data_IF_520618198588
#
_entry.id   IF_520618198588
#
_cell.length_a   1.000
_cell.length_b   1.000
_cell.length_c   1.000
_cell.angle_alpha   90.00
_cell.angle_beta   90.00
_cell.angle_gamma   90.00
#
_symmetry.space_group_name_H-M   'P 1'
#
loop_
_entity.id
_entity.type
_entity.pdbx_description
1 polymer ?
#
# COMPACT_ATOMS: atom_id res chain seq x y z
N UNK A 1 20.87 12.00 -46.84
CA UNK A 1 20.40 13.31 -46.85
C UNK A 1 20.59 14.13 -45.10
N UNK A 2 21.46 14.09 -44.58
CA UNK A 2 21.44 16.32 -44.71
C UNK A 2 20.38 16.56 -43.74
N UNK A 3 20.61 17.34 -42.35
CA UNK A 3 21.77 18.54 -41.93
C UNK A 3 21.81 17.89 -40.61
N UNK A 4 23.30 18.53 -40.27
CA UNK A 4 23.97 19.11 -39.29
C UNK A 4 23.61 20.74 -38.66
N UNK A 5 23.33 21.32 -38.30
CA UNK A 5 23.22 22.96 -37.76
C UNK A 5 23.24 22.88 -36.11
N UNK A 6 24.19 22.91 -35.01
CA UNK A 6 25.75 23.81 -35.25
C UNK A 6 25.26 25.46 -35.12
N UNK A 7 25.86 25.84 -33.87
CA UNK A 7 25.80 26.71 -33.43
C UNK A 7 26.59 26.77 -31.98
N UNK A 8 28.05 27.77 -31.72
CA UNK A 8 28.75 27.63 -31.14
C UNK A 8 28.85 29.47 -30.40
N UNK A 9 28.89 29.89 -29.19
CA UNK A 9 29.07 30.86 -28.73
C UNK A 9 29.55 31.28 -27.36
N UNK A 10 30.56 30.82 -26.37
CA UNK A 10 31.64 31.79 -26.56
C UNK A 10 31.46 32.81 -25.47
N UNK A 11 31.79 33.11 -24.09
CA UNK A 11 32.54 33.80 -23.66
C UNK A 11 32.57 35.54 -23.27
N UNK A 12 32.31 35.92 -22.97
CA UNK A 12 33.24 37.31 -22.05
C UNK A 12 32.81 37.47 -20.72
N UNK A 13 34.00 37.53 -19.81
CA UNK A 13 34.54 37.95 -18.65
C UNK A 13 33.67 39.46 -18.33
N UNK A 14 33.67 40.07 -17.58
CA UNK A 14 33.62 41.51 -17.44
C UNK A 14 33.99 41.74 -15.95
N UNK A 15 35.29 41.83 -15.16
CA UNK A 15 35.81 42.36 -14.00
C UNK A 15 35.95 43.69 -14.28
N UNK A 16 35.50 44.37 -13.11
CA UNK A 16 36.15 45.55 -12.91
C UNK A 16 36.01 46.43 -11.64
N UNK A 17 37.11 47.07 -11.06
CA UNK A 17 37.53 47.33 -9.76
C UNK A 17 37.14 48.35 -8.99
N UNK A 18 36.81 48.34 -7.26
CA UNK A 18 36.82 49.57 -7.06
C UNK A 18 37.26 49.69 -5.15
N UNK A 19 38.61 49.65 -5.25
CA UNK A 19 39.32 49.63 -3.79
C UNK A 19 38.36 51.14 -3.22
N UNK A 20 38.06 50.88 -1.84
CA UNK A 20 38.35 51.96 -1.19
C UNK A 20 39.17 51.26 0.56
N UNK A 21 40.52 52.06 1.07
CA UNK A 21 41.09 51.72 1.82
C UNK A 21 40.49 51.87 3.51
N UNK A 22 40.06 51.05 4.18
CA UNK A 22 39.91 51.86 5.94
C UNK A 22 41.02 50.65 6.38
N UNK A 23 41.56 51.54 7.46
CA UNK A 23 43.00 51.15 7.89
C UNK A 23 42.77 49.79 9.36
N UNK A 24 43.57 48.99 9.38
CA UNK A 24 43.95 47.81 9.78
C UNK A 24 43.99 48.52 11.19
N UNK A 25 42.93 48.25 12.21
CA UNK A 25 43.69 48.19 13.89
C UNK A 25 43.74 46.51 13.91
N UNK A 26 44.76 45.78 14.29
CA UNK A 26 44.89 44.18 14.96
C UNK A 26 44.10 43.80 16.10
N UNK A 27 42.88 43.48 15.96
CA UNK A 27 42.41 43.20 17.11
C UNK A 27 41.95 41.40 16.64
N UNK A 28 42.70 40.66 17.23
CA UNK A 28 42.08 39.32 17.33
C UNK A 28 43.45 38.71 18.44
N UNK A 29 42.48 37.56 19.19
CA UNK A 29 41.46 36.90 19.20
C UNK A 29 40.85 37.65 20.89
N UNK A 30 39.76 37.58 21.55
CA UNK A 30 39.19 36.80 22.56
C UNK A 30 38.33 35.98 22.10
N UNK A 31 38.15 35.13 21.55
CA UNK A 31 37.48 33.82 21.70
C UNK A 31 36.59 33.88 23.00
N UNK A 32 35.66 34.60 22.67
CA UNK A 32 34.49 34.14 24.07
C UNK A 32 33.96 32.28 23.55
N UNK A 33 34.56 31.67 23.70
CA UNK A 33 33.64 30.51 23.78
C UNK A 33 32.76 30.27 24.99
N UNK A 34 31.76 30.82 24.50
CA UNK A 34 30.02 30.43 24.73
C UNK A 34 29.95 29.14 23.74
N UNK A 35 30.77 28.39 23.63
CA UNK A 35 30.58 27.23 23.53
C UNK A 35 30.58 26.35 24.72
N UNK A 36 29.57 26.56 25.55
CA UNK A 36 29.17 25.84 26.64
C UNK A 36 28.54 24.56 26.06
N UNK A 37 29.39 23.63 25.85
CA UNK A 37 29.40 22.03 26.04
C UNK A 37 27.61 21.41 25.97
N UNK A 38 27.58 21.66 24.68
CA UNK A 38 26.60 20.60 24.28
C UNK A 38 27.84 19.22 23.66
N UNK A 39 28.47 18.81 24.50
CA UNK A 39 29.22 17.86 24.78
C UNK A 39 28.99 16.66 23.71
N UNK A 40 29.91 15.20 24.37
CA UNK A 40 29.80 14.17 23.56
C UNK A 40 28.70 13.60 23.52
N UNK A 41 28.20 14.10 25.08
CA UNK A 41 26.85 12.86 25.64
C UNK A 41 25.78 13.25 24.39
N UNK A 42 25.32 14.38 24.07
CA UNK A 42 24.40 14.43 22.86
C UNK A 42 24.35 13.65 21.92
N UNK A 43 25.72 13.96 21.35
CA UNK A 43 25.90 12.76 20.50
C UNK A 43 25.87 11.53 20.60
N UNK A 44 26.19 10.86 21.27
CA UNK A 44 26.17 9.85 22.17
C UNK A 44 24.95 8.99 22.80
N UNK A 45 23.97 10.11 23.22
CA UNK A 45 22.43 9.91 23.77
C UNK A 45 21.49 9.75 21.71
N UNK A 46 22.30 10.51 20.81
CA UNK A 46 21.34 10.20 19.72
C UNK A 46 21.87 8.84 19.30
N UNK A 47 23.00 8.83 18.97
CA UNK A 47 23.69 7.32 18.57
C UNK A 47 22.95 6.25 19.56
N UNK A 48 22.99 6.17 20.29
CA UNK A 48 22.27 5.34 21.70
C UNK A 48 20.49 5.08 20.67
N UNK A 49 19.92 6.45 20.70
CA UNK A 49 18.44 6.19 20.85
C UNK A 49 18.31 5.39 18.66
N UNK A 50 19.00 6.05 18.26
CA UNK A 50 19.38 5.31 16.90
C UNK A 50 19.50 4.08 16.74
N UNK A 51 20.92 3.27 17.83
CA UNK A 51 20.51 2.12 17.93
C UNK A 51 19.63 1.13 18.31
N UNK A 52 18.76 1.47 19.63
CA UNK A 52 17.79 1.15 19.94
C UNK A 52 16.27 1.29 18.63
N UNK A 53 16.33 2.52 18.20
CA UNK A 53 15.20 1.58 16.71
C UNK A 53 15.94 1.06 15.83
N UNK A 54 17.17 0.92 15.40
CA UNK A 54 17.54 -0.22 14.58
C UNK A 54 17.33 -1.09 15.11
N UNK A 55 17.38 -1.64 16.25
CA UNK A 55 17.28 -2.98 17.38
C UNK A 55 15.67 -3.82 17.49
N UNK A 56 14.85 -2.49 17.37
CA UNK A 56 13.28 -2.47 16.86
C UNK A 56 13.20 -2.74 15.64
N UNK A 57 13.37 -1.92 14.83
CA UNK A 57 13.38 -2.54 13.52
C UNK A 57 13.68 -3.83 12.77
N UNK A 58 15.22 -4.18 12.72
CA UNK A 58 15.02 -5.59 12.82
C UNK A 58 14.42 -6.89 13.70
N UNK A 59 13.76 -6.33 14.92
CA UNK A 59 12.84 -7.19 15.48
C UNK A 59 11.53 -7.13 14.72
N UNK A 60 10.97 -6.10 13.94
CA UNK A 60 9.54 -6.01 12.99
C UNK A 60 9.81 -6.56 12.15
N UNK A 61 10.77 -6.35 11.03
CA UNK A 61 11.39 -7.16 9.84
C UNK A 61 11.29 -8.91 10.33
N UNK A 62 11.91 -9.12 11.56
CA UNK A 62 11.77 -10.85 11.78
C UNK A 62 10.18 -11.05 11.96
N UNK A 63 9.49 -10.37 12.56
CA UNK A 63 8.03 -10.65 13.16
C UNK A 63 7.34 -10.64 11.32
N UNK A 64 7.29 -9.75 10.50
CA UNK A 64 6.40 -9.07 9.58
C UNK A 64 7.37 -11.07 8.77
N UNK A 65 8.45 -11.19 8.45
CA UNK A 65 8.71 -12.70 7.66
C UNK A 65 8.14 -14.02 8.33
N UNK A 66 7.83 -13.89 9.62
CA UNK A 66 7.23 -14.74 10.48
C UNK A 66 5.64 -14.65 9.85
N UNK A 67 4.98 -13.61 9.97
CA UNK A 67 3.97 -13.43 9.42
C UNK A 67 3.53 -13.96 7.99
N UNK A 68 4.35 -13.18 7.00
CA UNK A 68 4.61 -13.41 5.83
C UNK A 68 4.47 -15.06 5.39
N UNK A 69 5.58 -16.37 6.12
CA UNK A 69 5.61 -17.29 5.97
C UNK A 69 4.16 -18.18 6.25
N UNK A 70 3.60 -17.71 7.37
CA UNK A 70 2.02 -17.99 8.14
C UNK A 70 1.14 -17.94 7.08
N UNK A 71 1.34 -16.49 6.05
CA UNK A 71 0.25 -16.70 5.14
C UNK A 71 0.66 -17.33 3.86
N UNK A 72 1.66 -17.68 3.82
CA UNK A 72 2.34 -18.55 2.72
C UNK A 72 1.66 -19.92 3.25
N UNK A 73 1.59 -20.83 3.97
CA UNK A 73 1.40 -22.07 4.67
C UNK A 73 -0.05 -22.10 4.21
N UNK A 74 -0.81 -20.90 4.94
CA UNK A 74 -2.26 -20.85 4.90
C UNK A 74 -2.76 -20.94 3.92
N UNK A 75 -2.21 -20.24 2.70
CA UNK A 75 -2.91 -20.39 1.31
C UNK A 75 -2.30 -21.79 0.84
N UNK A 76 -1.21 -22.39 0.87
CA UNK A 76 -1.05 -23.60 0.25
C UNK A 76 -2.12 -24.61 1.05
N UNK A 77 -2.35 -24.58 2.39
CA UNK A 77 -3.50 -25.59 2.98
C UNK A 77 -4.86 -25.15 2.29
N UNK A 78 -4.87 -23.95 1.64
CA UNK A 78 -6.18 -23.41 1.50
C UNK A 78 -6.29 -23.93 -0.01
N UNK A 79 -5.17 -23.95 -0.51
CA UNK A 79 -5.45 -24.52 -2.02
C UNK A 79 -5.29 -25.97 -2.30
N UNK A 80 -4.45 -27.31 -1.06
CA UNK A 80 -4.57 -28.13 -1.03
C UNK A 80 -6.24 -28.61 -0.38
N UNK A 81 -6.89 -28.26 0.40
CA UNK A 81 -8.44 -28.18 0.23
C UNK A 81 -9.24 -27.96 -0.32
N UNK A 82 -8.99 -27.19 -1.45
CA UNK A 82 -9.53 -26.96 -2.62
C UNK A 82 -9.33 -28.09 -4.10
N UNK A 83 -8.34 -28.43 -3.76
CA UNK A 83 -8.30 -29.54 -4.66
C UNK A 83 -8.73 -31.13 -4.55
N UNK A 84 -9.12 -31.21 -2.98
CA UNK A 84 -9.80 -32.09 -2.59
C UNK A 84 -11.06 -31.74 -2.77
N UNK A 85 -11.68 -31.00 -2.79
CA UNK A 85 -13.15 -30.09 -3.13
C UNK A 85 -13.18 -30.75 -4.46
N UNK A 86 -12.71 -30.42 -5.85
CA UNK A 86 -12.40 -30.45 -6.79
C UNK A 86 -12.31 -32.09 -7.30
N UNK A 87 -11.94 -32.83 -6.97
CA UNK A 87 -11.09 -34.51 -6.93
C UNK A 87 -12.59 -34.93 -6.16
N UNK A 88 -13.32 -34.73 -5.09
CA UNK A 88 -14.65 -35.05 -5.28
C UNK A 88 -15.69 -34.89 -5.56
N UNK A 89 -15.99 -33.72 -6.14
CA UNK A 89 -16.91 -32.97 -7.39
C UNK A 89 -16.57 -34.20 -8.11
N UNK A 90 -15.71 -34.68 -8.75
CA UNK A 90 -15.18 -35.03 -10.35
C UNK A 90 -15.96 -36.76 -9.46
N UNK A 91 -15.22 -36.78 -8.27
CA UNK A 91 -16.50 -39.06 -7.94
C UNK A 91 -17.65 -39.27 -8.31
N UNK A 92 -18.23 -37.86 -7.87
CA UNK A 92 -19.90 -37.87 -7.13
C UNK A 92 -20.41 -37.14 -8.73
N UNK A 93 -20.04 -36.99 -9.80
CA UNK A 93 -20.46 -36.64 -11.08
C UNK A 93 -21.54 -35.54 -10.78
N UNK A 94 -21.04 -34.42 -9.92
CA UNK A 94 -22.51 -33.43 -9.41
C UNK A 94 -23.18 -32.86 -10.49
N UNK A 95 -24.04 -32.45 -10.87
CA UNK A 95 -25.27 -32.39 -12.35
C UNK A 95 -24.64 -31.03 -12.59
N UNK A 96 -23.52 -30.29 -12.72
CA UNK A 96 -23.42 -29.15 -12.95
C UNK A 96 -23.17 -29.44 -14.48
N UNK A 97 -24.18 -28.54 -15.52
CA UNK A 97 -23.95 -28.85 -16.91
C UNK A 97 -22.86 -28.10 -17.47
N UNK A 98 -22.31 -29.06 -18.45
CA UNK A 98 -21.59 -28.43 -19.49
C UNK A 98 -21.93 -26.29 -19.86
N UNK A 99 -22.83 -26.50 -20.01
CA UNK A 99 -23.34 -24.53 -20.08
C UNK A 99 -23.52 -24.53 -19.13
N UNK A 100 -24.01 -24.86 -18.35
CA UNK A 100 -23.76 -23.69 -16.85
C UNK A 100 -21.68 -23.58 -16.20
N UNK A 101 -21.14 -24.57 -16.35
CA UNK A 101 -19.84 -24.39 -15.93
C UNK A 101 -19.09 -23.61 -17.14
N UNK A 102 -19.35 -23.21 -18.42
CA UNK A 102 -18.85 -22.78 -19.63
C UNK A 102 -19.29 -21.41 -18.85
N UNK A 103 -20.72 -21.05 -18.33
CA UNK A 103 -21.09 -19.71 -18.30
C UNK A 103 -20.60 -19.04 -17.40
N UNK A 104 -20.47 -19.89 -15.86
CA UNK A 104 -19.84 -19.44 -15.06
C UNK A 104 -18.14 -18.90 -15.17
N UNK A 105 -17.21 -20.15 -15.97
CA UNK A 105 -16.14 -19.48 -16.03
C UNK A 105 -16.24 -18.32 -17.29
N UNK A 106 -16.95 -17.92 -18.36
CA UNK A 106 -16.90 -16.75 -18.62
C UNK A 106 -17.33 -15.45 -18.42
N UNK A 107 -17.85 -15.62 -16.97
CA UNK A 107 -18.24 -14.39 -16.13
C UNK A 107 -17.37 -14.70 -15.07
N UNK A 108 -16.79 -15.04 -14.43
CA UNK A 108 -15.25 -15.33 -13.74
C UNK A 108 -13.97 -14.09 -14.45
N UNK A 109 -14.05 -14.81 -16.29
CA UNK A 109 -13.12 -14.18 -16.97
C UNK A 109 -13.27 -12.79 -16.84
N UNK A 110 -14.77 -12.29 -17.26
CA UNK A 110 -15.00 -10.69 -16.99
C UNK A 110 -14.64 -10.37 -15.93
N UNK A 111 -15.13 -11.18 -14.58
CA UNK A 111 -14.64 -10.68 -13.31
C UNK A 111 -13.28 -10.24 -13.10
N UNK A 112 -12.56 -11.48 -13.50
CA UNK A 112 -10.95 -10.83 -13.58
C UNK A 112 -10.48 -9.98 -14.46
N UNK A 113 -11.29 -9.70 -15.68
CA UNK A 113 -10.33 -8.52 -16.39
C UNK A 113 -10.84 -7.53 -16.29
N UNK A 114 -12.37 -7.14 -15.54
CA UNK A 114 -12.46 -5.57 -15.09
C UNK A 114 -11.66 -5.84 -13.56
N UNK A 115 -11.10 -6.56 -12.93
CA UNK A 115 -10.13 -6.12 -11.90
C UNK A 115 -8.83 -5.67 -12.63
N UNK A 116 -8.09 -6.39 -13.19
CA UNK A 116 -7.01 -6.10 -14.08
C UNK A 116 -7.17 -4.48 -14.43
N UNK A 117 -8.28 -4.34 -15.31
CA UNK A 117 -8.64 -2.56 -15.71
C UNK A 117 -8.74 -1.73 -14.44
N UNK A 118 -9.35 -2.42 -13.40
CA UNK A 118 -8.81 -1.47 -12.69
C UNK A 118 -7.66 -1.55 -11.57
N UNK A 119 -6.64 -2.24 -11.38
CA UNK A 119 -5.65 -3.07 -11.15
C UNK A 119 -4.60 -1.67 -11.33
N UNK A 120 -4.56 -1.35 -12.51
CA UNK A 120 -3.18 -0.46 -13.02
C UNK A 120 -2.13 -0.55 -12.55
N UNK A 121 -1.18 0.05 -12.34
CA UNK A 121 0.00 -0.32 -11.90
C UNK A 121 0.44 -0.59 -10.09
N UNK A 122 -0.57 -1.29 -9.66
CA UNK A 122 -0.76 -1.44 -8.31
C UNK A 122 -0.19 -3.00 -7.67
N UNK A 123 0.56 -2.65 -6.76
CA UNK A 123 1.38 -4.27 -6.70
C UNK A 123 0.54 -5.08 -5.79
N UNK A 124 -0.42 -4.46 -4.66
CA UNK A 124 -1.29 -5.26 -4.36
C UNK A 124 -2.34 -5.79 -4.63
N UNK A 125 -2.97 -5.11 -5.91
CA UNK A 125 -4.34 -5.81 -6.62
C UNK A 125 -3.44 -6.69 -8.26
N UNK A 126 -1.67 -6.88 -7.97
CA UNK A 126 -1.13 -7.77 -8.67
C UNK A 126 -1.61 -9.55 -7.99
N UNK A 127 -1.38 -9.48 -6.99
CA UNK A 127 -1.80 -10.71 -6.43
C UNK A 127 -3.12 -11.43 -6.56
N UNK A 128 -3.86 -10.45 -6.71
CA UNK A 128 -5.41 -10.66 -6.21
C UNK A 128 -5.69 -11.60 -7.91
N UNK A 129 -4.79 -10.26 -9.06
CA UNK A 129 -5.23 -10.72 -10.31
C UNK A 129 -4.69 -12.25 -10.70
N UNK A 130 -2.94 -12.36 -10.14
CA UNK A 130 -2.73 -13.47 -10.24
C UNK A 130 -3.36 -14.76 -9.89
N UNK A 131 -3.94 -14.78 -8.76
CA UNK A 131 -4.61 -16.25 -7.72
C UNK A 131 -5.82 -16.61 -8.75
N UNK A 132 -6.62 -15.13 -8.90
CA UNK A 132 -7.64 -15.28 -10.12
C UNK A 132 -7.57 -15.88 -11.22
N UNK A 133 -6.44 -16.02 -11.76
CA UNK A 133 -6.04 -16.41 -13.22
C UNK A 133 -5.15 -17.81 -13.25
N UNK A 134 -4.75 -17.87 -11.64
CA UNK A 134 -4.71 -19.64 -11.57
C UNK A 134 -6.07 -20.27 -11.19
N UNK A 135 -6.75 -19.87 -10.42
CA UNK A 135 -8.28 -20.45 -10.41
C UNK A 135 -8.99 -21.07 -11.92
N UNK A 136 -8.76 -19.47 -12.46
CA UNK A 136 -9.10 -19.77 -14.06
C UNK A 136 -8.43 -20.52 -15.23
N UNK A 137 -7.20 -20.96 -14.66
CA UNK A 137 -6.32 -22.42 -15.13
C UNK A 137 -6.77 -23.70 -15.12
N UNK A 138 -6.93 -23.65 -13.70
CA UNK A 138 -7.77 -24.67 -13.09
C UNK A 138 -9.19 -24.88 -13.13
N UNK A 139 -9.87 -24.26 -13.14
CA UNK A 139 -11.25 -24.46 -13.78
C UNK A 139 -11.23 -25.17 -14.96
N UNK A 140 -10.59 -24.50 -16.40
CA UNK A 140 -10.42 -25.03 -17.83
C UNK A 140 -9.65 -26.24 -17.85
N UNK A 141 -9.06 -26.87 -17.07
CA UNK A 141 -8.49 -27.91 -16.68
C UNK A 141 -9.52 -29.07 -16.56
N UNK A 142 -10.21 -28.90 -15.95
CA UNK A 142 -11.23 -29.30 -14.85
C UNK A 142 -12.67 -29.72 -16.08
N UNK A 143 -12.57 -28.39 -17.02
CA UNK A 143 -13.69 -28.70 -17.41
C UNK A 143 -13.27 -29.42 -18.81
N UNK A 144 -12.20 -29.43 -19.45
CA UNK A 144 -11.30 -30.47 -20.76
C UNK A 144 -11.76 -31.86 -19.83
N UNK A 145 -11.36 -31.96 -18.64
CA UNK A 145 -12.10 -33.42 -18.27
C UNK A 145 -12.86 -33.86 -17.78
N UNK A 146 -13.90 -33.25 -18.30
CA UNK A 146 -15.36 -33.06 -18.12
C UNK A 146 -15.94 -33.17 -16.58
N UNK A 147 -15.40 -32.62 -15.84
CA UNK A 147 -15.18 -32.68 -14.58
C UNK A 147 -15.98 -31.37 -14.44
N UNK A 148 -17.49 -30.65 -14.89
CA UNK A 148 -18.35 -29.54 -14.48
C UNK A 148 -18.30 -28.98 -13.43
N UNK A 149 -19.02 -30.06 -12.63
CA UNK A 149 -18.46 -29.56 -11.29
C UNK A 149 -17.43 -28.68 -10.53
N UNK A 150 -16.36 -29.17 -10.72
CA UNK A 150 -15.44 -28.86 -10.58
C UNK A 150 -14.76 -27.32 -10.96
N UNK A 151 -15.00 -27.34 -12.31
CA UNK A 151 -15.29 -26.24 -13.28
C UNK A 151 -15.66 -25.13 -12.45
N UNK A 152 -16.64 -25.30 -12.39
CA UNK A 152 -18.05 -24.61 -11.92
C UNK A 152 -17.63 -23.79 -10.72
N UNK A 153 -17.20 -24.62 -9.56
CA UNK A 153 -16.52 -24.38 -8.12
C UNK A 153 -15.64 -23.05 -8.73
N UNK A 154 -14.36 -23.73 -9.03
CA UNK A 154 -13.49 -23.06 -9.59
C UNK A 154 -13.95 -21.47 -10.33
N UNK A 155 -14.55 -21.54 -11.25
CA UNK A 155 -15.35 -20.39 -12.04
C UNK A 155 -15.39 -19.72 -10.65
N UNK A 156 -16.75 -20.02 -9.70
CA UNK A 156 -17.25 -19.00 -9.06
C UNK A 156 -16.10 -18.54 -7.89
N UNK A 157 -15.10 -19.16 -7.74
CA UNK A 157 -14.32 -18.33 -6.47
C UNK A 157 -13.59 -17.75 -7.55
N UNK A 158 -12.90 -17.44 -8.37
CA UNK A 158 -12.34 -16.80 -9.28
C UNK A 158 -12.47 -15.50 -9.54
N UNK A 159 -14.45 -15.45 -9.73
CA UNK A 159 -15.18 -14.95 -10.21
C UNK A 159 -15.60 -13.89 -8.57
N UNK A 160 -15.62 -14.34 -7.53
CA UNK A 160 -15.81 -13.76 -6.18
C UNK A 160 -14.39 -13.08 -5.67
N UNK A 161 -13.16 -14.11 -5.46
CA UNK A 161 -11.81 -13.31 -5.66
C UNK A 161 -12.09 -11.55 -6.27
N UNK A 162 -11.78 -11.77 -7.34
CA UNK A 162 -12.01 -10.46 -8.54
C UNK A 162 -13.17 -9.81 -7.83
N UNK A 163 -14.38 -10.13 -7.58
CA UNK A 163 -15.12 -9.11 -7.01
C UNK A 163 -14.94 -8.51 -5.59
N UNK A 164 -14.42 -9.24 -4.70
CA UNK A 164 -13.31 -8.65 -3.44
C UNK A 164 -12.03 -7.46 -3.81
N UNK A 165 -11.54 -8.33 -4.96
CA UNK A 165 -10.30 -7.50 -5.38
C UNK A 165 -10.77 -6.15 -5.61
N UNK A 166 -11.75 -6.22 -6.69
CA UNK A 166 -12.70 -4.79 -7.18
C UNK A 166 -12.89 -3.84 -6.27
N UNK A 167 -13.60 -4.44 -5.32
CA UNK A 167 -13.82 -3.50 -4.06
C UNK A 167 -13.14 -3.04 -3.09
N UNK A 168 -11.80 -3.64 -3.12
CA UNK A 168 -11.17 -3.14 -2.28
C UNK A 168 -10.16 -2.18 -2.78
N UNK A 169 -9.96 -1.78 -4.49
CA UNK A 169 -9.36 -1.19 -5.10
C UNK A 169 -10.41 0.03 -5.15
N UNK A 170 -11.28 -0.02 -5.00
CA UNK A 170 -12.70 0.89 -4.99
C UNK A 170 -13.76 0.48 -5.78
N UNK A 171 -14.60 0.53 -4.59
CA UNK A 171 -15.97 0.18 -4.97
C UNK A 171 -16.60 2.03 -5.81
N UNK A 172 -17.26 1.70 -6.88
CA UNK A 172 -17.95 2.80 -7.34
C UNK A 172 -17.84 4.19 -6.96
N UNK A 173 -16.63 4.63 -6.75
CA UNK A 173 -16.61 6.54 -6.15
C UNK A 173 -15.44 6.25 -5.69
N UNK A 174 -14.32 5.89 -5.48
CA UNK A 174 -12.73 5.78 -5.01
C UNK A 174 -12.56 7.14 -6.01
N UNK A 175 -11.65 8.01 -5.70
CA UNK A 175 -10.57 9.10 -6.57
C UNK A 175 -9.90 8.06 -6.94
N UNK A 176 -8.85 7.70 -8.34
CA UNK A 176 -8.03 7.23 -8.48
C UNK A 176 -6.85 7.83 -7.46
N UNK A 177 -5.64 6.70 -7.12
CA UNK A 177 -4.49 7.48 -6.76
C UNK A 177 -3.87 8.05 -6.88
N UNK A 178 -3.31 8.82 -6.13
CA UNK A 178 -2.39 10.00 -6.14
C UNK A 178 -1.14 9.52 -6.88
N UNK A 179 -0.72 10.17 -7.31
CA UNK A 179 1.80 9.59 -7.25
C UNK A 179 1.89 9.70 -6.18
N UNK A 180 2.66 8.39 -5.79
CA UNK A 180 3.32 8.19 -4.69
C UNK A 180 2.54 7.65 -3.65
N UNK A 181 1.18 7.54 -4.19
CA UNK A 181 0.11 7.09 -3.05
C UNK A 181 0.43 5.45 -3.34
N UNK A 182 0.54 4.75 -2.08
CA UNK A 182 0.74 3.38 -1.81
C UNK A 182 -0.88 2.86 -1.07
N UNK A 183 -1.58 1.98 -2.05
CA UNK A 183 -2.64 1.00 -1.06
C UNK A 183 -2.26 -0.17 -0.29
N UNK A 184 -2.85 0.14 0.70
CA UNK A 184 -2.90 -1.16 1.82
C UNK A 184 -3.63 -2.42 0.38
N UNK A 185 -2.69 -3.76 1.07
CA UNK A 185 -3.21 -4.82 0.14
C UNK A 185 -4.93 -4.83 0.65
N UNK A 186 -5.08 -4.71 2.04
CA UNK A 186 -6.37 -4.92 1.98
C UNK A 186 -6.75 -3.58 2.99
N UNK A 187 -8.00 -2.94 3.10
CA UNK A 187 -8.18 -1.79 4.40
C UNK A 187 -7.99 -2.25 5.83
N UNK A 188 -7.08 -1.49 6.13
CA UNK A 188 -6.37 -1.59 7.59
C UNK A 188 -7.94 -1.19 8.57
N UNK A 189 -7.77 -2.06 9.65
CA UNK A 189 -8.87 -1.19 10.80
C UNK A 189 -7.98 -0.55 11.94
N UNK A 190 -7.96 0.79 11.96
CA UNK A 190 -7.62 1.58 12.82
C UNK A 190 -8.12 2.57 13.54
N UNK A 191 -7.87 3.06 14.68
CA UNK A 191 -8.51 3.95 15.37
C UNK A 191 -7.60 5.31 15.91
N UNK A 192 -8.50 6.36 15.63
CA UNK A 192 -7.92 8.20 16.01
C UNK A 192 -7.35 7.86 17.39
N UNK A 193 -5.86 7.76 17.85
CA UNK A 193 -5.05 7.64 18.93
C UNK A 193 -5.24 9.44 19.92
N UNK A 194 -5.51 10.06 19.42
CA UNK A 194 -5.79 11.65 20.19
C UNK A 194 -6.63 12.40 19.01
N UNK A 195 -7.20 13.37 19.71
CA UNK A 195 -8.42 14.12 18.46
C UNK A 195 -7.14 14.64 16.87
N UNK A 196 -8.00 14.56 16.10
CA UNK A 196 -7.12 14.33 15.09
C UNK A 196 -7.80 14.91 13.83
N UNK A 197 -7.57 15.86 12.81
CA UNK A 197 -8.39 16.92 11.74
C UNK A 197 -7.84 15.54 10.94
N UNK A 198 -9.16 15.33 9.64
CA UNK A 198 -9.28 15.30 8.27
C UNK A 198 -9.02 15.65 7.60
N UNK A 199 -8.03 15.73 6.46
CA UNK A 199 -7.97 16.56 5.52
C UNK A 199 -8.61 16.38 3.91
N UNK A 200 -8.34 17.08 3.18
CA UNK A 200 -8.66 16.90 1.80
C UNK A 200 -7.85 16.14 0.93
N UNK A 201 -6.12 16.52 1.50
CA UNK A 201 -4.97 16.17 1.08
C UNK A 201 -3.94 16.04 1.85
N UNK A 202 -3.25 14.82 1.27
CA UNK A 202 -2.15 15.06 2.31
C UNK A 202 -1.49 15.61 2.71
N UNK A 203 -1.63 16.71 3.63
CA UNK A 203 -0.45 17.80 4.16
C UNK A 203 -1.13 19.07 5.13
N UNK A 204 -0.74 19.60 6.21
CA UNK A 204 -0.61 20.62 6.82
C UNK A 204 -1.40 22.26 5.90
N UNK A 205 -0.98 22.00 5.00
CA UNK A 205 -2.30 23.13 4.20
C UNK A 205 -3.25 22.65 3.54
N UNK A 206 -3.44 21.44 3.82
CA UNK A 206 -4.98 21.32 2.97
C UNK A 206 -6.34 21.43 4.12
N UNK A 207 -7.42 21.91 3.49
CA UNK A 207 -8.00 22.29 4.17
C UNK A 207 -8.79 21.23 5.19
N UNK A 208 -9.47 21.12 6.41
CA UNK A 208 -10.20 20.47 7.29
C UNK A 208 -10.96 20.25 6.62
N UNK A 209 -11.54 18.70 6.22
CA UNK A 209 -12.84 18.27 6.19
C UNK A 209 -14.13 18.20 7.55
N UNK A 210 -13.25 17.24 8.44
CA UNK A 210 -13.96 17.08 9.19
C UNK A 210 -12.70 16.71 10.79
N UNK A 211 -13.60 16.97 12.26
CA UNK A 211 -12.49 16.41 13.32
C UNK A 211 -12.83 15.00 13.25
N UNK A 212 -11.65 14.39 14.00
CA UNK A 212 -12.06 12.93 14.91
C UNK A 212 -11.62 13.09 16.15
N UNK A 213 -12.64 12.27 17.17
CA UNK A 213 -12.04 12.31 18.76
C UNK A 213 -11.14 11.11 19.46
N UNK A 214 -10.38 10.95 19.60
CA UNK A 214 -9.91 9.65 20.53
C UNK A 214 -10.69 8.55 20.80
N UNK A 215 -10.04 7.40 20.04
CA UNK A 215 -10.80 6.01 20.44
C UNK A 215 -12.09 5.83 19.05
N UNK A 216 -12.33 6.94 18.35
CA UNK A 216 -12.95 6.93 16.81
C UNK A 216 -12.66 5.80 16.30
N UNK A 217 -12.97 4.97 15.32
CA UNK A 217 -12.50 3.78 14.48
C UNK A 217 -12.51 4.29 13.11
N UNK A 218 -11.60 3.92 12.93
CA UNK A 218 -11.45 4.38 11.44
C UNK A 218 -10.67 3.26 10.55
N UNK A 219 -11.33 3.25 8.75
CA UNK A 219 -10.42 2.11 8.29
C UNK A 219 -9.71 3.08 7.40
N UNK A 220 -8.29 2.74 7.34
CA UNK A 220 -7.52 3.15 6.65
C UNK A 220 -7.22 2.39 4.99
N UNK A 221 -7.14 3.16 4.10
CA UNK A 221 -7.38 2.62 2.36
C UNK A 221 -5.76 2.51 1.81
N UNK A 222 -4.75 3.84 1.99
CA UNK A 222 -3.60 4.17 1.22
C UNK A 222 -2.87 4.50 2.15
N UNK A 223 -1.40 5.20 1.80
CA UNK A 223 -0.78 6.40 2.82
C UNK A 223 -0.09 7.00 1.71
N UNK A 224 0.41 8.14 1.55
CA UNK A 224 1.57 9.23 1.32
C UNK A 224 2.51 9.79 2.04
N UNK A 225 3.62 9.02 2.44
CA UNK A 225 4.56 9.77 2.97
C UNK A 225 4.40 9.26 4.21
N UNK A 226 3.85 10.47 5.61
CA UNK A 226 3.37 10.25 6.78
C UNK A 226 1.97 10.57 6.58
N UNK A 227 1.24 10.71 5.97
CA UNK A 227 -0.55 10.86 5.80
C UNK A 227 -1.13 9.26 5.17
N UNK A 228 -2.57 9.12 6.11
CA UNK A 228 -2.81 7.85 5.63
C UNK A 228 -4.16 7.96 5.58
N UNK A 229 -4.48 7.62 4.37
CA UNK A 229 -6.27 7.88 3.84
C UNK A 229 -7.04 6.93 4.50
N UNK A 230 -7.98 7.63 4.97
CA UNK A 230 -8.90 6.82 6.57
C UNK A 230 -10.66 7.14 5.86
N UNK A 231 -11.18 6.45 6.01
CA UNK A 231 -12.83 6.42 6.55
C UNK A 231 -13.48 6.32 7.66
N UNK A 232 -14.10 7.07 8.61
CA UNK A 232 -14.82 7.11 9.58
C UNK A 232 -16.05 6.07 9.35
N UNK A 233 -16.81 5.61 10.34
CA UNK A 233 -17.70 4.47 10.23
C UNK A 233 -19.03 4.85 9.27
N UNK A 234 -18.96 5.71 9.44
CA UNK A 234 -20.34 7.12 8.30
C UNK A 234 -19.69 7.15 7.17
N UNK A 235 -18.26 6.41 6.51
CA UNK A 235 -18.39 6.96 5.04
C UNK A 235 -16.98 8.01 4.64
N UNK A 236 -17.16 8.86 5.69
CA UNK A 236 -16.73 10.15 5.53
C UNK A 236 -15.02 10.04 5.38
N UNK A 237 -14.47 10.54 5.09
CA UNK A 237 -12.61 9.61 4.08
C UNK A 237 -11.63 11.23 4.29
N UNK A 238 -10.89 11.19 4.48
CA UNK A 238 -9.84 11.86 3.74
C UNK A 238 -8.82 11.71 4.41
N UNK A 239 -7.76 12.33 4.67
CA UNK A 239 -6.13 12.40 5.24
C UNK A 239 -5.91 12.83 6.67
N UNK A 240 -5.41 11.43 7.61
CA UNK A 240 -5.28 11.86 8.31
C UNK A 240 -3.79 11.76 8.67
N UNK A 241 -2.73 12.73 9.88
CA UNK A 241 -1.62 12.21 10.10
C UNK A 241 -0.98 10.76 10.60
N UNK A 242 0.13 10.22 10.54
CA UNK A 242 -0.10 9.03 10.57
C UNK A 242 0.32 8.59 12.20
N UNK A 243 1.25 9.76 12.74
CA UNK A 243 1.07 9.44 14.32
C UNK A 243 -0.76 9.92 15.22
N UNK A 244 -1.43 10.54 14.66
CA UNK A 244 -2.37 10.41 15.30
C UNK A 244 -3.31 9.36 15.06
N UNK A 245 -2.97 7.86 13.90
CA UNK A 245 -3.56 6.82 13.85
C UNK A 245 -2.92 5.58 14.70
N UNK A 246 -3.58 4.54 15.07
CA UNK A 246 -3.10 3.71 16.06
C UNK A 246 -3.81 2.28 14.92
N UNK A 247 -3.79 0.96 15.51
CA UNK A 247 -4.05 -0.34 15.17
C UNK A 247 -5.65 -0.10 16.23
N UNK A 248 -6.34 -0.28 15.64
CA UNK A 248 -7.78 -1.17 16.54
C UNK A 248 -7.47 -1.96 16.73
N UNK A 249 -7.51 -2.64 17.55
CA UNK A 249 -7.83 -4.23 18.22
C UNK A 249 -8.95 -5.25 17.28
N UNK A 250 -8.55 -6.07 16.90
CA UNK A 250 -9.97 -6.99 16.87
C UNK A 250 -10.75 -7.63 17.67
N UNK A 251 -11.57 -7.02 18.37
CA UNK A 251 -12.41 -8.15 19.70
C UNK A 251 -12.46 -8.98 18.61
N UNK A 252 -11.81 -10.51 19.54
CA UNK A 252 -11.97 -11.66 19.42
C UNK A 252 -13.84 -11.97 19.67
N UNK A 253 -14.79 -11.82 18.57
CA UNK A 253 -16.22 -12.05 18.55
C UNK A 253 -17.31 -11.40 19.16
N UNK A 254 -17.74 -10.42 17.81
CA UNK A 254 -19.04 -9.86 17.47
C UNK A 254 -19.68 -11.27 17.34
N UNK A 255 -20.76 -11.77 17.59
CA UNK A 255 -21.83 -12.66 16.86
C UNK A 255 -23.00 -11.61 17.02
#
# INVERSE_FOLDING_TARGET
MRALLGWLGCATLGASLAACPFPSTPVTPRVVKDSAAAGPVAARTVSARDSVLEQRLARLELRLAERDAQVEDLQARLDEARQEVVRALAKLQTVASRAEAASAMAEAEIAVQSLRAATGAQPAASSDVAQAGTLLQQASAEFAKQNYGGALYLANQAKSLAGLGRSRLGGAGRPPLRPGEVSFAVPVRLQATARGKVRDGPGGGYRVLFTVDPGAGLTGYSYVEQWVRVADESGRGGWMFLNLVGRRATEPGGR
#
